data_IF_969304108692
#
_entry.id   IF_969304108692
#
_cell.length_a   1.000
_cell.length_b   1.000
_cell.length_c   1.000
_cell.angle_alpha   90.00
_cell.angle_beta   90.00
_cell.angle_gamma   90.00
#
_symmetry.space_group_name_H-M   'P 1'
#
loop_
_entity.id
_entity.type
_entity.pdbx_description
1 polymer ?
#
# COMPACT_ATOMS: atom_id res chain seq x y z
N UNK A 1 9.65 -6.98 20.93
CA UNK A 1 9.87 -6.82 19.71
C UNK A 1 8.91 -5.47 19.35
N UNK A 2 9.49 -4.25 18.82
CA UNK A 2 8.87 -3.14 18.39
C UNK A 2 8.86 -3.37 16.93
N UNK A 3 7.76 -2.63 16.42
CA UNK A 3 8.02 -2.60 15.37
C UNK A 3 9.01 -1.37 14.44
N UNK A 4 10.06 -2.04 13.99
CA UNK A 4 11.18 -1.39 13.48
C UNK A 4 10.56 -0.07 12.24
N UNK A 5 9.70 -0.43 12.06
CA UNK A 5 9.18 0.70 10.58
C UNK A 5 7.61 0.35 10.60
N UNK A 6 6.97 1.34 9.57
CA UNK A 6 5.53 1.22 9.25
C UNK A 6 5.23 2.31 7.98
N UNK A 7 4.69 2.09 7.00
CA UNK A 7 4.10 2.66 5.78
C UNK A 7 2.86 3.22 5.95
N UNK A 8 2.83 4.58 5.60
CA UNK A 8 1.97 5.26 5.72
C UNK A 8 1.31 5.50 4.23
N UNK A 9 0.40 4.91 3.74
CA UNK A 9 -0.36 5.31 2.25
C UNK A 9 -1.82 5.71 2.60
N UNK A 10 -2.17 6.59 1.43
CA UNK A 10 -3.34 6.53 0.84
C UNK A 10 -4.06 5.88 -0.35
N UNK A 11 -4.93 4.96 -0.31
CA UNK A 11 -5.35 4.34 -0.93
C UNK A 11 -6.14 2.96 -1.04
N UNK A 12 -6.02 1.83 -1.62
CA UNK A 12 -7.11 1.14 -1.69
C UNK A 12 -6.25 -0.45 -0.92
N UNK A 13 -6.85 -0.89 -0.04
CA UNK A 13 -6.28 -2.49 0.17
C UNK A 13 -7.10 -3.55 0.49
N UNK A 14 -6.38 -4.62 0.08
CA UNK A 14 -6.79 -5.77 -0.37
C UNK A 14 -6.46 -6.56 0.83
N UNK A 15 -7.04 -7.99 1.10
CA UNK A 15 -6.70 -9.09 2.19
C UNK A 15 -6.61 -10.00 0.87
N UNK A 16 -6.01 -10.84 1.53
CA UNK A 16 -5.03 -12.13 0.29
C UNK A 16 -5.24 -13.28 1.61
N UNK A 17 -6.00 -14.30 0.91
CA UNK A 17 -5.71 -15.34 2.14
C UNK A 17 -4.45 -16.21 1.48
N UNK A 18 -3.71 -16.75 2.59
CA UNK A 18 -2.91 -17.66 2.75
C UNK A 18 -2.69 -18.65 1.80
N UNK A 19 -4.06 -19.29 1.65
CA UNK A 19 -3.94 -20.52 0.57
C UNK A 19 -4.27 -20.27 -0.93
N UNK A 20 -4.17 -18.68 -1.27
CA UNK A 20 -4.29 -18.55 -2.66
C UNK A 20 -2.74 -18.42 -3.45
N UNK A 21 -2.23 -19.68 -3.12
CA UNK A 21 -0.82 -19.33 -3.68
C UNK A 21 0.07 -19.04 -5.05
N UNK A 22 -1.35 -19.07 -6.35
CA UNK A 22 -1.12 -18.46 -7.49
C UNK A 22 -1.51 -16.61 -7.57
N UNK A 23 -2.05 -16.25 -6.22
CA UNK A 23 -2.23 -14.95 -6.03
C UNK A 23 -1.28 -14.52 -5.37
N UNK A 24 -0.64 -15.10 -4.19
CA UNK A 24 1.06 -14.32 -3.64
C UNK A 24 1.88 -15.17 -5.00
N UNK A 25 1.84 -15.84 -5.58
CA UNK A 25 3.17 -16.30 -7.17
C UNK A 25 3.43 -14.61 -7.68
N UNK A 26 1.91 -13.99 -7.91
CA UNK A 26 1.56 -13.08 -8.67
C UNK A 26 2.10 -11.98 -8.05
N UNK A 27 2.24 -11.76 -6.87
CA UNK A 27 2.13 -10.82 -6.38
C UNK A 27 3.94 -10.32 -5.75
N UNK A 28 4.63 -11.22 -5.18
CA UNK A 28 6.43 -11.66 -5.88
C UNK A 28 7.02 -11.39 -6.68
N UNK A 29 5.83 -11.61 -8.12
CA UNK A 29 7.01 -11.50 -9.55
C UNK A 29 6.01 -10.07 -9.57
N UNK A 30 5.87 -9.50 -8.92
CA UNK A 30 5.14 -7.95 -9.43
C UNK A 30 4.29 -7.82 -10.69
N UNK A 31 3.50 -9.50 -10.75
CA UNK A 31 2.85 -9.77 -12.15
C UNK A 31 1.21 -9.76 -11.58
N UNK A 32 0.94 -9.06 -10.45
CA UNK A 32 -0.52 -9.53 -9.92
C UNK A 32 -1.29 -8.02 -10.64
N UNK A 33 -2.73 -8.65 -11.24
CA UNK A 33 -3.02 -7.74 -12.34
C UNK A 33 -3.30 -6.01 -11.56
N UNK A 34 -3.43 -5.85 -10.19
CA UNK A 34 -3.88 -4.88 -9.69
C UNK A 34 -2.51 -4.06 -9.51
N UNK A 35 -0.90 -4.74 -9.31
CA UNK A 35 -0.18 -3.98 -9.23
C UNK A 35 0.57 -3.53 -10.47
N UNK A 36 -0.04 -4.10 -12.07
CA UNK A 36 0.64 -4.23 -12.97
C UNK A 36 -0.25 -2.59 -13.36
N UNK A 37 -1.45 -2.68 -13.24
CA UNK A 37 -2.43 -1.56 -13.16
C UNK A 37 -2.25 0.04 -12.35
N UNK A 38 -1.85 -0.42 -11.20
CA UNK A 38 -1.03 0.42 -10.53
C UNK A 38 0.34 1.73 -10.94
N UNK A 39 1.42 0.53 -11.52
CA UNK A 39 2.10 0.90 -12.39
C UNK A 39 2.05 1.54 -13.23
N UNK A 40 0.84 1.44 -14.15
CA UNK A 40 0.57 1.65 -15.77
C UNK A 40 -0.41 3.30 -15.29
N UNK A 41 -0.64 3.81 -14.27
CA UNK A 41 -1.38 4.30 -13.84
C UNK A 41 -0.28 5.77 -12.68
N UNK A 42 0.98 5.27 -12.65
CA UNK A 42 1.86 6.09 -11.88
C UNK A 42 1.44 6.15 -10.57
N UNK A 43 0.38 5.09 -9.82
CA UNK A 43 0.86 4.59 -8.90
C UNK A 43 1.03 3.46 -7.44
N UNK A 44 2.11 3.71 -6.79
CA UNK A 44 2.72 3.14 -6.09
C UNK A 44 1.59 1.64 -5.43
N UNK A 45 2.26 0.52 -4.99
CA UNK A 45 1.41 -0.84 -5.08
C UNK A 45 2.47 -1.08 -3.83
N UNK A 46 2.17 -2.17 -2.71
CA UNK A 46 2.95 -2.78 -1.02
C UNK A 46 2.18 -3.82 -0.59
N UNK A 47 2.69 -4.85 -0.75
CA UNK A 47 2.06 -5.60 -0.42
C UNK A 47 3.19 -6.64 0.98
N UNK A 48 2.90 -7.53 1.96
CA UNK A 48 3.11 -7.82 2.92
C UNK A 48 1.83 -8.79 3.38
N UNK A 49 2.81 -9.60 5.26
CA UNK A 49 1.73 -10.17 5.96
C UNK A 49 1.61 -9.47 6.98
N UNK A 50 0.56 -9.34 7.51
CA UNK A 50 -0.07 -9.14 9.18
C UNK A 50 0.56 -9.66 10.04
N UNK A 51 0.73 -9.13 11.47
CA UNK A 51 1.26 -9.85 12.56
C UNK A 51 0.40 -11.45 12.70
N UNK A 52 -0.72 -11.30 12.47
CA UNK A 52 -1.48 -12.71 12.29
C UNK A 52 -0.97 -13.29 11.09
N UNK A 53 -0.32 -14.31 11.20
CA UNK A 53 0.44 -14.89 10.23
C UNK A 53 -0.06 -15.59 8.83
N UNK A 54 -1.06 -15.36 8.91
CA UNK A 54 -2.13 -16.23 8.01
C UNK A 54 -3.06 -15.46 7.16
N UNK A 55 -2.65 -13.72 6.85
CA UNK A 55 -3.55 -12.61 6.12
C UNK A 55 -2.36 -11.87 5.65
N UNK A 56 -2.39 -12.17 3.91
CA UNK A 56 -1.80 -11.40 3.28
C UNK A 56 -2.30 -10.32 3.12
N UNK A 57 -1.93 -8.97 2.52
CA UNK A 57 -2.48 -7.93 1.97
C UNK A 57 -1.76 -7.09 0.66
N UNK A 58 -2.53 -6.43 0.30
CA UNK A 58 -2.18 -5.70 -0.94
C UNK A 58 -2.80 -4.22 -0.63
N UNK A 59 -1.81 -3.38 -0.81
CA UNK A 59 -1.98 -1.81 -0.95
C UNK A 59 -1.58 -1.07 -2.15
N UNK A 60 -2.99 -0.18 -2.85
CA UNK A 60 -2.27 0.26 -4.29
C UNK A 60 -3.51 1.56 -4.07
N UNK A 61 -2.31 2.64 -4.19
CA UNK A 61 -1.84 3.89 -4.21
C UNK A 61 -0.99 4.98 -3.83
N UNK A 62 -1.14 6.07 -3.14
CA UNK A 62 0.10 6.78 -2.81
C UNK A 62 0.47 6.36 -1.56
N UNK A 63 2.26 5.77 -1.63
CA UNK A 63 2.90 6.02 0.03
C UNK A 63 3.33 7.06 -0.25
N UNK A 64 3.69 7.68 1.32
CA UNK A 64 3.12 9.01 1.77
C UNK A 64 4.55 9.28 2.75
N UNK A 65 4.72 7.87 3.16
CA UNK A 65 6.08 7.83 3.97
C UNK A 65 6.34 6.03 4.59
N UNK A 66 7.43 6.00 4.63
CA UNK A 66 7.64 5.24 5.37
C UNK A 66 9.09 5.32 6.94
N UNK A 67 8.28 5.14 7.93
CA UNK A 67 8.85 5.66 9.23
C UNK A 67 9.24 4.63 10.17
N UNK A 68 10.09 4.92 10.47
CA UNK A 68 11.18 3.68 11.46
C UNK A 68 12.71 4.33 11.63
N UNK A 69 13.32 3.73 12.77
CA UNK A 69 14.41 3.45 12.82
C UNK A 69 15.55 4.03 11.86
N UNK A 70 15.03 3.16 10.81
CA UNK A 70 16.32 3.48 9.27
C UNK A 70 15.84 3.91 8.38
N UNK A 71 14.03 4.38 8.66
CA UNK A 71 13.65 5.85 7.66
C UNK A 71 13.60 6.62 7.88
N UNK A 72 12.32 7.51 7.69
CA UNK A 72 11.97 8.75 8.01
C UNK A 72 11.91 8.95 9.51
N UNK A 73 11.90 9.61 10.49
CA UNK A 73 12.12 10.07 11.74
C UNK A 73 10.35 10.81 12.18
N UNK A 74 10.12 11.20 11.16
CA UNK A 74 9.05 12.48 10.89
C UNK A 74 8.54 12.52 9.71
N UNK A 75 7.45 13.02 9.47
CA UNK A 75 7.23 13.65 7.95
C UNK A 75 5.76 14.80 8.34
N UNK A 76 5.72 15.56 7.59
CA UNK A 76 5.01 16.92 7.60
C UNK A 76 3.92 17.06 6.40
N UNK A 77 2.96 16.92 6.57
CA UNK A 77 2.16 17.51 5.23
C UNK A 77 1.33 18.54 5.40
N UNK A 78 1.18 19.54 4.54
CA UNK A 78 0.53 20.65 4.76
C UNK A 78 -0.75 20.41 4.48
N UNK A 79 -2.21 20.88 5.01
CA UNK A 79 -3.60 20.80 4.38
C UNK A 79 -3.90 20.44 3.22
N UNK A 80 -2.89 21.59 2.36
CA UNK A 80 -3.70 21.38 1.08
C UNK A 80 -2.36 20.74 -0.09
N UNK A 81 -1.31 19.63 0.42
CA UNK A 81 -1.01 18.75 0.14
C UNK A 81 -1.71 16.98 0.18
N UNK A 82 -1.76 17.47 1.42
CA UNK A 82 -2.76 15.96 1.79
C UNK A 82 -4.18 15.98 0.92
N UNK A 83 -4.72 17.31 0.53
CA UNK A 83 -6.48 17.37 -0.08
C UNK A 83 -5.61 17.18 -1.66
N UNK A 84 -4.69 17.94 -2.32
CA UNK A 84 -4.31 17.50 -3.32
C UNK A 84 -3.64 15.90 -3.95
N UNK A 85 -3.13 15.26 -2.88
CA UNK A 85 -2.30 14.15 -2.75
C UNK A 85 -3.33 13.01 -2.65
N UNK A 86 -4.55 13.08 -2.28
CA UNK A 86 -5.93 12.82 -2.05
C UNK A 86 -6.38 12.27 -3.27
N UNK A 87 -6.80 13.46 -3.98
CA UNK A 87 -7.81 13.89 -5.31
C UNK A 87 -6.60 13.20 -6.40
N UNK A 88 -5.64 13.25 -6.66
CA UNK A 88 -4.68 12.63 -7.60
C UNK A 88 -4.58 11.41 -7.41
N UNK A 89 -4.92 10.83 -6.18
CA UNK A 89 -4.62 9.46 -6.61
C UNK A 89 -5.79 8.74 -6.38
N UNK A 90 -7.23 9.28 -5.98
CA UNK A 90 -8.65 8.93 -6.55
C UNK A 90 -8.88 8.86 -7.92
N UNK A 91 -8.12 10.00 -8.91
CA UNK A 91 -8.43 10.28 -10.03
C UNK A 91 -7.43 8.80 -10.84
N UNK A 92 -6.54 8.86 -10.13
CA UNK A 92 -5.46 7.42 -10.76
C UNK A 92 -6.01 5.85 -10.41
N UNK A 93 -6.58 5.98 -9.20
CA UNK A 93 -7.49 4.61 -9.11
C UNK A 93 -8.28 4.39 -9.92
N UNK A 94 -9.30 5.51 -10.56
CA UNK A 94 -10.63 5.70 -11.08
C UNK A 94 -9.85 5.03 -12.59
N UNK A 95 -9.04 5.95 -13.10
CA UNK A 95 -8.13 5.52 -14.14
C UNK A 95 -7.78 4.24 -14.54
N UNK A 96 -7.29 3.80 -13.57
CA UNK A 96 -6.46 2.02 -13.24
C UNK A 96 -7.81 1.19 -13.46
N UNK A 97 -9.27 1.50 -13.41
CA UNK A 97 -10.33 0.73 -12.86
C UNK A 97 -10.17 0.18 -11.66
N UNK A 98 -9.66 0.35 -11.13
CA UNK A 98 -9.68 -0.03 -8.93
C UNK A 98 -10.88 0.25 -8.58
N UNK A 99 -11.65 -0.34 -8.67
CA UNK A 99 -12.42 0.16 -7.83
C UNK A 99 -12.55 0.08 -5.92
N UNK A 100 -13.22 1.07 -5.34
CA UNK A 100 -13.51 0.99 -3.63
C UNK A 100 -12.82 2.77 -3.42
N UNK A 101 -13.47 2.34 -1.70
CA UNK A 101 -12.92 4.11 -1.31
C UNK A 101 -11.86 4.17 -1.02
N UNK A 102 -11.19 4.75 -1.51
CA UNK A 102 -9.38 5.16 -1.15
C UNK A 102 -9.80 5.53 0.63
N UNK A 103 -8.57 4.99 1.38
CA UNK A 103 -8.72 5.18 2.84
C UNK A 103 -7.18 5.59 2.98
N UNK A 104 -6.85 5.85 4.78
CA UNK A 104 -5.50 6.20 5.09
C UNK A 104 -5.38 4.99 5.69
N UNK A 105 -3.62 4.22 4.90
CA UNK A 105 -3.75 2.93 6.11
C UNK A 105 -2.25 3.49 6.33
N UNK A 106 -2.11 2.70 7.79
CA UNK A 106 -0.84 3.03 9.15
C UNK A 106 -0.35 1.33 8.93
N UNK A 107 0.59 1.26 8.01
CA UNK A 107 0.86 -0.41 7.71
C UNK A 107 2.17 -0.69 8.78
N UNK A 108 2.14 -1.86 9.88
CA UNK A 108 3.24 -2.03 10.42
C UNK A 108 3.92 -2.70 9.31
N UNK A 109 5.38 -3.15 9.36
CA UNK A 109 6.36 -3.98 8.66
C UNK A 109 6.56 -4.72 9.52
N UNK A 110 6.62 -6.26 10.15
CA UNK A 110 7.28 -7.13 11.12
C UNK A 110 8.51 -7.41 11.01
N UNK A 111 9.51 -6.93 12.20
CA UNK A 111 11.15 -7.38 12.03
C UNK A 111 11.21 -8.80 11.17
N UNK A 112 11.53 -8.49 10.39
CA UNK A 112 12.23 -10.16 9.31
C UNK A 112 13.13 -10.69 10.42
#
# INVERSE_FOLDING_TARGET
MGADAFHVYYGLRWEIEADAEDELSRLESEGHPRQTAAREHGLDSWWGITADEYVYFLLVGKLVGHFGWQHDHQGRLERAAVDRLMEETREKLRAAGLGGEPAWHFQFEPDR
#
